data_IF_611137136158
#
_entry.id   IF_611137136158
#
_cell.length_a   1.000
_cell.length_b   1.000
_cell.length_c   1.000
_cell.angle_alpha   90.00
_cell.angle_beta   90.00
_cell.angle_gamma   90.00
#
_symmetry.space_group_name_H-M   'P 1'
#
loop_
_entity.id
_entity.type
_entity.pdbx_description
1 polymer ?
#
# COMPACT_ATOMS: atom_id res chain seq x y z
N UNK A 1 0.37 -2.34 -9.28
CA UNK A 1 1.24 -1.60 -10.44
C UNK A 1 2.64 -2.05 -10.75
N UNK A 2 3.31 -2.17 -9.29
CA UNK A 2 4.89 -3.07 -9.58
C UNK A 2 4.89 -3.93 -8.19
N UNK A 3 5.47 -4.43 -8.49
CA UNK A 3 6.20 -5.68 -7.50
C UNK A 3 7.85 -5.79 -7.68
N UNK A 4 8.56 -5.59 -6.56
CA UNK A 4 9.74 -6.44 -6.36
C UNK A 4 10.02 -7.19 -4.84
N UNK A 5 11.37 -8.46 -4.86
CA UNK A 5 11.29 -8.46 -3.86
C UNK A 5 12.77 -8.32 -2.91
N UNK A 6 13.01 -9.03 -1.71
CA UNK A 6 13.71 -8.80 -0.88
C UNK A 6 15.03 -9.76 -1.24
N UNK A 7 16.31 -9.50 -1.71
CA UNK A 7 17.15 -10.52 -2.09
C UNK A 7 17.16 -11.31 -1.03
N UNK A 8 17.27 -11.01 0.47
CA UNK A 8 17.87 -11.67 1.25
C UNK A 8 16.58 -12.16 2.32
N UNK A 9 15.53 -12.25 1.74
CA UNK A 9 13.90 -12.43 2.77
C UNK A 9 13.06 -12.45 1.98
N UNK A 10 11.83 -13.78 2.41
CA UNK A 10 11.16 -13.95 2.07
C UNK A 10 9.80 -12.97 1.75
N UNK A 11 10.28 -11.69 1.68
CA UNK A 11 9.64 -10.59 1.35
C UNK A 11 9.60 -9.79 0.28
N UNK A 12 7.91 -9.66 0.28
CA UNK A 12 7.86 -8.72 -1.41
C UNK A 12 6.94 -7.42 -0.81
N UNK A 13 7.56 -6.15 -2.22
CA UNK A 13 7.18 -4.65 -2.33
C UNK A 13 5.96 -4.92 -3.17
N UNK A 14 4.93 -3.73 -2.85
CA UNK A 14 4.07 -3.61 -4.29
C UNK A 14 3.61 -2.46 -4.15
N UNK A 15 3.76 -1.65 -4.99
CA UNK A 15 2.71 -0.29 -5.05
C UNK A 15 1.77 -0.51 -5.28
N UNK A 16 0.48 0.45 -4.98
CA UNK A 16 -1.02 0.47 -5.62
C UNK A 16 -0.87 1.86 -5.31
N UNK A 17 -1.03 2.16 -7.33
CA UNK A 17 -1.01 3.36 -7.44
C UNK A 17 -2.28 4.30 -6.88
N UNK A 18 -3.75 3.62 -7.11
CA UNK A 18 -4.43 4.61 -6.55
C UNK A 18 -5.84 3.31 -6.31
N UNK A 19 -6.63 3.98 -5.64
CA UNK A 19 -7.70 2.91 -4.95
C UNK A 19 -8.88 4.13 -5.09
N UNK A 20 -9.40 4.94 -5.59
CA UNK A 20 -10.08 5.80 -5.93
C UNK A 20 -11.68 5.62 -5.66
N UNK A 21 -12.04 4.21 -6.53
CA UNK A 21 -13.29 3.38 -6.30
C UNK A 21 -13.77 3.15 -4.66
N UNK A 22 -12.73 2.63 -3.61
CA UNK A 22 -12.69 1.90 -3.06
C UNK A 22 -13.57 3.20 -1.67
N UNK A 23 -14.82 2.02 -1.21
CA UNK A 23 -15.58 2.76 -0.26
C UNK A 23 -16.43 4.17 -0.39
N UNK A 24 -16.27 4.09 -1.88
CA UNK A 24 -17.88 5.07 -2.94
C UNK A 24 -18.30 4.77 -3.58
N UNK A 25 -20.17 5.32 -3.33
CA UNK A 25 -20.76 4.54 -4.16
C UNK A 25 -21.45 3.13 -3.70
N UNK A 26 -21.48 2.15 -4.82
CA UNK A 26 -21.62 0.84 -4.81
C UNK A 26 -20.74 -0.23 -4.38
N UNK A 27 -19.36 0.58 -4.60
CA UNK A 27 -18.31 -0.55 -4.90
C UNK A 27 -17.75 -0.68 -3.14
N UNK A 28 -17.15 -2.06 -3.07
CA UNK A 28 -16.42 -2.47 -1.31
C UNK A 28 -16.01 -1.44 -0.29
N UNK A 29 -16.28 -1.25 0.47
CA UNK A 29 -16.10 -0.41 2.36
C UNK A 29 -14.71 -1.04 1.75
N UNK A 30 -14.54 -0.01 2.47
CA UNK A 30 -12.43 0.03 3.27
C UNK A 30 -12.19 -1.11 4.12
N UNK A 31 -11.17 -1.42 4.25
CA UNK A 31 -10.84 -3.29 4.91
C UNK A 31 -9.19 -2.54 5.11
N UNK A 32 -8.95 -3.52 5.85
CA UNK A 32 -7.55 -3.68 6.65
C UNK A 32 -6.29 -3.40 5.07
N UNK A 33 -6.47 -3.78 4.24
CA UNK A 33 -5.63 -3.44 2.87
C UNK A 33 -5.62 -2.38 2.01
N UNK A 34 -6.72 -1.56 2.56
CA UNK A 34 -6.87 -0.62 1.64
C UNK A 34 -7.96 0.19 2.94
N UNK A 35 -7.53 1.06 3.78
CA UNK A 35 -7.85 1.86 5.01
C UNK A 35 -8.55 3.21 4.50
N UNK A 36 -7.78 3.73 3.31
CA UNK A 36 -8.69 4.92 3.14
C UNK A 36 -9.92 4.51 2.24
N UNK A 37 -10.76 5.69 2.07
CA UNK A 37 -11.93 5.73 1.27
C UNK A 37 -11.84 6.44 0.25
N UNK A 38 -12.09 6.41 -1.32
CA UNK A 38 -11.13 7.04 -2.23
C UNK A 38 -9.99 7.34 -2.70
N UNK A 39 -8.92 6.48 -2.22
CA UNK A 39 -7.68 6.70 -1.81
C UNK A 39 -7.26 7.39 -3.57
N UNK A 40 -7.11 8.51 -3.75
CA UNK A 40 -6.48 8.70 -4.68
C UNK A 40 -4.43 8.87 -4.89
N UNK A 41 -4.23 8.86 -4.44
CA UNK A 41 -2.78 8.94 -3.37
C UNK A 41 -2.22 7.28 -3.63
N UNK A 42 -3.12 6.67 -3.15
CA UNK A 42 -2.44 4.96 -2.96
C UNK A 42 -1.86 4.78 -1.73
N UNK A 43 -1.05 3.66 -2.00
CA UNK A 43 -0.23 3.27 -0.64
C UNK A 43 1.01 1.63 -1.30
N UNK A 44 1.88 1.58 -0.20
CA UNK A 44 2.69 0.45 -0.55
C UNK A 44 2.46 -0.28 0.44
N UNK A 45 2.88 -1.64 -0.04
CA UNK A 45 2.18 -2.72 0.99
C UNK A 45 3.13 -3.83 0.82
N UNK A 46 3.76 -4.57 1.98
CA UNK A 46 4.64 -5.77 2.11
C UNK A 46 3.93 -6.36 2.36
N UNK A 47 4.96 -8.03 1.82
CA UNK A 47 3.88 -9.38 2.52
C UNK A 47 5.28 -10.25 2.82
N UNK A 48 5.47 -11.29 3.73
CA UNK A 48 6.43 -12.07 4.10
C UNK A 48 5.52 -13.38 4.27
N UNK A 49 6.78 -14.45 3.38
CA UNK A 49 6.38 -16.02 3.78
C UNK A 49 7.53 -15.86 5.30
N UNK A 50 7.16 -17.28 5.63
CA UNK A 50 7.71 -17.81 6.76
C UNK A 50 9.18 -18.82 6.49
N UNK A 51 8.89 -19.37 5.19
CA UNK A 51 9.54 -20.74 4.61
C UNK A 51 10.05 -20.81 3.71
N UNK A 52 8.76 -20.40 2.94
CA UNK A 52 9.15 -20.36 1.00
C UNK A 52 8.14 -20.03 0.37
N UNK A 53 7.95 -19.24 -0.63
CA UNK A 53 6.98 -18.85 -1.65
C UNK A 53 6.18 -19.47 -1.75
N UNK A 54 5.72 -20.39 -1.67
CA UNK A 54 4.68 -21.38 -2.04
C UNK A 54 3.34 -21.60 -0.70
N UNK A 55 4.09 -21.00 0.54
CA UNK A 55 3.26 -21.06 1.54
C UNK A 55 1.72 -20.46 1.19
N UNK A 56 0.69 -20.75 1.67
CA UNK A 56 -0.87 -20.76 1.87
C UNK A 56 -1.16 -18.98 2.40
N UNK A 57 -0.39 -19.34 3.58
CA UNK A 57 -0.74 -17.60 4.33
C UNK A 57 1.18 -16.87 4.34
N UNK A 58 0.78 -15.77 4.81
CA UNK A 58 1.84 -15.11 5.09
C UNK A 58 1.64 -14.08 5.73
N UNK A 59 2.25 -13.06 6.77
CA UNK A 59 2.35 -11.65 7.55
C UNK A 59 2.57 -10.90 6.24
N UNK A 60 1.71 -9.22 6.54
CA UNK A 60 1.40 -8.50 5.35
C UNK A 60 1.54 -7.02 6.63
N UNK A 61 2.12 -6.15 5.99
CA UNK A 61 1.60 -4.75 6.29
C UNK A 61 1.98 -3.68 5.45
N UNK A 62 1.32 -2.38 5.77
CA UNK A 62 1.23 -1.02 4.98
C UNK A 62 2.24 -0.36 5.15
N UNK A 63 3.47 -0.58 4.32
CA UNK A 63 4.89 -0.20 4.32
C UNK A 63 4.38 1.55 3.88
N UNK A 64 4.12 2.35 3.56
CA UNK A 64 3.73 3.58 3.46
C UNK A 64 2.18 3.77 3.20
N UNK A 65 1.86 4.57 3.54
CA UNK A 65 0.40 5.24 2.75
C UNK A 65 0.41 6.52 2.41
N UNK A 66 0.59 6.97 1.10
CA UNK A 66 0.64 7.99 0.26
C UNK A 66 0.01 8.88 0.81
N UNK A 67 0.09 10.60 0.37
CA UNK A 67 -1.17 11.45 0.83
C UNK A 67 -0.15 13.16 0.97
N UNK A 68 -0.98 14.03 1.11
CA UNK A 68 -0.81 15.06 1.56
C UNK A 68 -1.25 15.53 3.22
N UNK A 69 -0.03 15.99 3.79
CA UNK A 69 -0.34 16.47 5.47
C UNK A 69 -1.20 17.35 5.17
N UNK A 70 -1.41 18.67 4.42
CA UNK A 70 -2.14 19.62 3.48
C UNK A 70 -3.81 19.11 3.90
N UNK A 71 -4.28 17.46 3.28
CA UNK A 71 -5.13 17.46 2.95
C UNK A 71 -6.65 17.39 4.01
N UNK A 72 -7.50 18.11 4.38
CA UNK A 72 -8.14 17.90 5.38
C UNK A 72 -9.01 16.67 5.70
N UNK A 73 -9.04 16.09 5.21
CA UNK A 73 -9.65 14.44 5.49
C UNK A 73 -9.05 13.15 6.08
N UNK A 74 -7.45 13.24 5.54
CA UNK A 74 -6.49 12.05 5.69
C UNK A 74 -5.07 12.76 6.33
N UNK A 75 -4.74 14.13 5.75
CA UNK A 75 -3.39 14.43 6.33
C UNK A 75 -2.92 14.44 7.49
N UNK A 76 -3.78 14.75 8.81
CA UNK A 76 -3.11 14.26 9.95
C UNK A 76 -2.73 12.68 10.22
N UNK A 77 -3.16 12.15 9.22
CA UNK A 77 -2.24 10.21 9.51
C UNK A 77 -1.21 10.41 8.50
N UNK A 78 -0.88 11.93 7.86
CA UNK A 78 0.53 11.63 7.35
C UNK A 78 1.98 12.21 7.78
N UNK A 79 2.90 11.06 8.10
CA UNK A 79 4.71 11.52 8.11
C UNK A 79 4.91 11.34 7.43
N UNK A 80 5.64 13.25 7.07
CA UNK A 80 6.91 13.53 6.08
C UNK A 80 6.29 14.22 4.82
N UNK A 81 6.86 13.76 3.94
CA UNK A 81 6.35 14.49 2.73
C UNK A 81 5.39 14.38 1.98
N UNK A 82 4.59 15.09 1.00
CA UNK A 82 3.31 14.49 0.49
C UNK A 82 3.96 14.11 -0.61
N UNK A 83 3.46 12.49 -1.36
CA UNK A 83 3.45 11.69 -2.20
C UNK A 83 2.42 11.44 -3.14
N UNK A 84 2.06 10.67 -3.65
CA UNK A 84 0.92 9.94 -4.42
C UNK A 84 1.62 9.21 -5.76
N UNK A 85 0.42 8.21 -5.80
CA UNK A 85 0.66 7.57 -7.19
C UNK A 85 1.73 6.65 -7.32
N UNK A 86 2.23 6.04 -6.46
CA UNK A 86 3.71 5.26 -6.56
C UNK A 86 3.45 4.03 -7.49
N UNK A 87 4.03 4.11 -8.22
CA UNK A 87 4.57 3.21 -9.68
C UNK A 87 5.57 2.16 -9.45
N UNK A 88 6.85 2.55 -10.38
CA UNK A 88 8.01 1.90 -9.75
C UNK A 88 8.74 1.32 -8.65
N UNK A 89 8.94 0.65 -8.72
CA UNK A 89 9.75 -0.28 -7.01
C UNK A 89 10.87 -0.65 -7.31
N UNK A 90 11.92 -0.41 -7.19
CA UNK A 90 13.34 -1.27 -6.93
C UNK A 90 14.19 -1.39 -5.76
N UNK A 91 14.51 -2.64 -5.50
CA UNK A 91 15.01 -3.47 -4.29
C UNK A 91 15.94 -3.33 -4.74
N UNK A 92 17.17 -2.73 -3.63
CA UNK A 92 18.69 -2.44 -3.83
C UNK A 92 18.80 -3.53 -3.31
#
# INVERSE_FOLDING_TARGET
EWIDTFPDSLTAIATLTNNSRRGTGSNPGTDAPNPRAANTYGHIITWRYAKDWTEDTFSWDIFALAGDPAEPTHGSTIVGDKYGSPDGIYVA
#
